data_IF_334164905285
#
_entry.id   IF_334164905285
#
_cell.length_a   1.000
_cell.length_b   1.000
_cell.length_c   1.000
_cell.angle_alpha   90.00
_cell.angle_beta   90.00
_cell.angle_gamma   90.00
#
_symmetry.space_group_name_H-M   'P 1'
#
loop_
_entity.id
_entity.type
_entity.pdbx_description
1 polymer ?
#
# COMPACT_ATOMS: atom_id res chain seq x y z
N UNK A 1 -15.28 13.18 6.85
CA UNK A 1 -15.51 13.89 5.35
C UNK A 1 -16.08 12.67 4.17
N UNK A 2 -16.87 12.92 3.49
CA UNK A 2 -17.36 12.00 2.70
C UNK A 2 -15.59 12.09 1.62
N UNK A 3 -16.17 10.46 0.69
CA UNK A 3 -15.41 10.64 0.04
C UNK A 3 -15.39 11.30 -1.33
N UNK A 4 -16.32 12.21 -1.32
CA UNK A 4 -16.42 12.96 -3.26
C UNK A 4 -15.90 14.47 -2.22
N UNK A 5 -15.70 14.71 -1.00
CA UNK A 5 -14.70 15.67 -0.73
C UNK A 5 -13.09 15.51 -0.49
N UNK A 6 -12.93 14.50 -0.14
CA UNK A 6 -11.41 14.22 -0.47
C UNK A 6 -11.38 13.80 -1.92
N UNK A 7 -11.89 13.45 -2.86
CA UNK A 7 -11.71 13.50 -4.21
C UNK A 7 -11.36 14.73 -4.50
N UNK A 8 -12.54 15.95 -4.53
CA UNK A 8 -12.31 16.95 -5.07
C UNK A 8 -10.87 18.17 -4.28
N UNK A 9 -10.48 17.52 -3.30
CA UNK A 9 -9.51 18.04 -2.63
C UNK A 9 -7.93 17.27 -3.24
N UNK A 10 -8.18 16.03 -3.70
CA UNK A 10 -7.21 15.98 -4.56
C UNK A 10 -6.79 15.85 -6.06
N UNK A 11 -7.92 16.61 -6.60
CA UNK A 11 -8.26 17.46 -7.66
C UNK A 11 -7.30 18.83 -7.75
N UNK A 12 -7.90 19.31 -7.14
CA UNK A 12 -7.40 21.03 -6.75
C UNK A 12 -5.65 20.56 -5.65
N UNK A 13 -5.64 19.70 -5.42
CA UNK A 13 -3.72 19.40 -5.12
C UNK A 13 -3.60 18.07 -5.33
N UNK A 14 -3.24 17.62 -6.36
CA UNK A 14 -2.67 16.18 -7.03
C UNK A 14 -1.47 15.95 -6.81
N UNK A 15 -1.76 14.55 -5.41
CA UNK A 15 -0.79 13.91 -4.54
C UNK A 15 0.27 13.30 -4.61
N UNK A 16 1.43 13.77 -4.12
CA UNK A 16 2.82 13.19 -5.15
C UNK A 16 2.80 12.17 -4.30
N UNK A 17 2.51 11.06 -5.17
CA UNK A 17 2.70 9.61 -4.84
C UNK A 17 4.01 9.12 -5.49
N UNK A 18 4.33 8.30 -3.82
CA UNK A 18 5.47 7.37 -4.03
C UNK A 18 5.53 6.14 -4.79
N UNK A 19 5.92 5.71 -5.40
CA UNK A 19 6.42 4.35 -5.77
C UNK A 19 6.77 4.41 -7.47
N UNK A 20 6.03 3.35 -8.54
CA UNK A 20 7.03 3.27 -9.80
C UNK A 20 7.99 2.78 -9.87
N UNK A 21 8.82 2.39 -9.35
CA UNK A 21 9.94 2.45 -8.67
C UNK A 21 10.97 0.89 -9.39
N UNK A 22 11.99 0.89 -10.18
CA UNK A 22 12.22 0.05 -10.64
C UNK A 22 12.69 -1.02 -9.91
N UNK A 23 13.40 -0.58 -8.84
CA UNK A 23 14.38 -1.21 -7.38
C UNK A 23 13.42 -1.77 -6.53
N UNK A 24 12.63 -2.99 -5.92
CA UNK A 24 12.37 -3.19 -4.58
C UNK A 24 12.80 -2.36 -3.23
N UNK A 25 14.05 -2.30 -3.25
CA UNK A 25 15.53 -1.58 -2.29
C UNK A 25 14.82 0.02 -2.15
N UNK A 26 14.34 0.13 -3.05
CA UNK A 26 14.02 2.10 -2.92
C UNK A 26 12.50 2.06 -1.92
N UNK A 27 11.34 1.25 -2.42
CA UNK A 27 10.45 0.88 -1.44
C UNK A 27 10.86 0.55 -0.44
N UNK A 28 11.63 -0.19 0.15
CA UNK A 28 11.75 -0.54 1.46
C UNK A 28 12.45 0.37 2.21
N UNK A 29 13.26 1.21 1.66
CA UNK A 29 14.03 2.47 2.54
C UNK A 29 12.97 3.81 2.61
N UNK A 30 11.55 4.28 1.39
CA UNK A 30 10.63 4.51 1.86
C UNK A 30 9.91 3.77 3.08
N UNK A 31 9.17 2.69 3.32
CA UNK A 31 8.81 2.25 4.40
C UNK A 31 9.57 2.65 6.13
N UNK A 32 11.06 2.29 5.68
CA UNK A 32 11.95 2.38 6.67
C UNK A 32 11.89 3.87 7.08
N UNK A 33 11.42 4.79 6.44
CA UNK A 33 11.23 6.16 7.16
C UNK A 33 10.99 6.45 7.42
N UNK A 34 9.33 5.81 7.42
CA UNK A 34 8.04 6.01 8.03
C UNK A 34 7.93 5.34 9.18
N UNK A 35 8.00 6.11 10.65
CA UNK A 35 8.01 5.48 12.08
C UNK A 35 7.34 4.49 12.44
N UNK A 36 6.11 4.67 11.87
CA UNK A 36 4.66 3.24 12.54
C UNK A 36 5.71 1.95 11.97
N UNK A 37 5.24 1.06 13.03
CA UNK A 37 5.45 -0.66 13.02
C UNK A 37 5.45 -0.89 11.32
N UNK A 38 6.17 -2.25 12.01
CA UNK A 38 6.06 -2.67 10.22
C UNK A 38 4.26 -3.51 10.27
N UNK A 39 3.90 -4.05 11.34
CA UNK A 39 2.95 -4.52 11.48
C UNK A 39 2.02 -3.69 12.70
N UNK A 40 1.00 -3.34 12.61
CA UNK A 40 0.04 -2.61 13.49
C UNK A 40 -1.30 -3.29 13.97
N UNK A 41 -1.93 -3.73 15.04
CA UNK A 41 -2.73 -4.66 15.59
C UNK A 41 -4.05 -3.25 15.52
N UNK A 42 -5.17 -3.28 14.75
CA UNK A 42 -5.85 -2.02 14.41
C UNK A 42 -7.26 -2.89 15.57
N UNK A 43 -7.27 -4.35 16.18
CA UNK A 43 -8.48 -4.66 16.77
C UNK A 43 -10.02 -5.44 15.58
N UNK A 44 -10.58 -6.37 16.51
CA UNK A 44 -11.37 -7.33 15.64
C UNK A 44 -11.15 -8.18 14.05
N UNK A 45 -9.62 -8.97 14.47
CA UNK A 45 -8.93 -9.33 13.91
C UNK A 45 -8.62 -8.77 12.42
N UNK A 46 -8.82 -7.14 12.41
CA UNK A 46 -7.68 -6.86 11.55
C UNK A 46 -6.37 -6.16 11.80
N UNK A 47 -5.29 -6.17 10.82
CA UNK A 47 -4.16 -6.13 10.96
C UNK A 47 -3.87 -4.80 10.11
N UNK A 48 -2.84 -3.65 9.91
CA UNK A 48 -2.60 -3.33 8.96
C UNK A 48 -0.58 -3.12 9.26
N UNK A 49 -0.63 -3.35 7.64
CA UNK A 49 0.97 -4.09 7.03
C UNK A 49 1.18 -3.09 6.28
N UNK A 50 3.32 -2.93 6.58
CA UNK A 50 3.76 -2.05 5.77
C UNK A 50 3.85 -3.33 4.41
N UNK A 51 3.86 -2.55 3.34
CA UNK A 51 4.00 -3.56 2.08
C UNK A 51 4.93 -3.17 0.94
N UNK A 52 5.47 -4.18 0.25
CA UNK A 52 6.06 -3.89 -0.98
C UNK A 52 5.29 -3.80 -1.82
N UNK A 53 4.72 -3.48 -2.86
CA UNK A 53 3.75 -3.85 -4.23
C UNK A 53 4.65 -4.25 -4.76
N UNK A 54 4.37 -5.44 -6.10
CA UNK A 54 4.79 -5.44 -7.31
C UNK A 54 3.48 -5.18 -8.55
N UNK A 55 3.86 -4.25 -9.36
CA UNK A 55 2.96 -4.21 -10.05
C UNK A 55 3.28 -5.24 -11.79
N UNK A 56 2.29 -5.03 -12.35
CA UNK A 56 2.31 -6.33 -13.49
C UNK A 56 3.43 -5.15 -14.72
N UNK A 57 3.69 -4.08 -14.94
CA UNK A 57 4.65 -3.76 -15.61
C UNK A 57 5.92 -3.85 -14.60
N UNK A 58 6.34 -4.13 -13.40
CA UNK A 58 7.79 -5.00 -12.79
C UNK A 58 8.04 -3.63 -12.23
N UNK A 59 7.22 -2.57 -11.62
CA UNK A 59 7.78 -1.55 -10.75
C UNK A 59 7.06 -1.55 -9.37
N UNK A 60 7.85 -1.03 -8.46
CA UNK A 60 7.41 -1.63 -7.40
C UNK A 60 6.76 -0.19 -6.58
N UNK A 61 6.06 -0.29 -5.61
CA UNK A 61 5.03 0.67 -5.07
C UNK A 61 5.27 0.63 -3.24
N UNK A 62 5.83 1.49 -2.75
CA UNK A 62 5.32 1.36 -0.80
C UNK A 62 4.13 1.48 -0.74
N UNK A 63 3.23 0.76 0.30
CA UNK A 63 2.16 0.61 0.46
C UNK A 63 1.63 0.34 2.10
N UNK A 64 0.41 0.15 2.58
CA UNK A 64 0.43 -0.49 3.61
C UNK A 64 -1.13 -0.82 3.31
N UNK A 65 -0.90 -2.35 3.92
CA UNK A 65 -2.20 -3.09 3.57
C UNK A 65 -2.96 -3.29 4.70
N UNK A 66 -4.71 -3.22 4.84
CA UNK A 66 -5.28 -3.79 5.89
C UNK A 66 -5.55 -4.86 5.22
N UNK A 67 -5.54 -6.35 6.41
CA UNK A 67 -5.50 -7.62 6.22
C UNK A 67 -6.96 -7.53 7.47
N UNK A 68 -7.55 -8.87 6.99
CA UNK A 68 -9.00 -9.76 8.07
C UNK A 68 -7.89 -10.77 8.03
N UNK A 69 -7.57 -10.94 9.38
CA UNK A 69 -7.11 -12.35 9.83
C UNK A 69 -8.25 -13.44 9.96
N UNK A 70 -9.36 -12.95 10.55
CA UNK A 70 -10.68 -13.68 10.75
C UNK A 70 -10.94 -14.20 9.38
N UNK A 71 -10.61 -13.48 8.14
CA UNK A 71 -10.71 -14.44 6.22
C UNK A 71 -9.51 -14.79 6.22
N UNK A 72 -8.65 -15.26 7.03
CA UNK A 72 -7.43 -16.21 6.41
C UNK A 72 -6.71 -14.68 5.66
N UNK A 73 -6.49 -13.86 6.51
CA UNK A 73 -5.41 -12.63 5.67
C UNK A 73 -6.31 -11.99 4.54
N UNK A 74 -7.21 -12.15 4.14
CA UNK A 74 -7.39 -11.06 2.79
C UNK A 74 -7.58 -9.88 3.11
N UNK A 75 -6.84 -9.18 2.21
CA UNK A 75 -6.81 -7.85 1.94
C UNK A 75 -8.13 -6.91 2.03
N UNK A 76 -8.49 -6.20 2.78
CA UNK A 76 -9.57 -5.19 2.80
C UNK A 76 -9.14 -3.85 2.39
N UNK A 77 -7.93 -3.61 2.70
CA UNK A 77 -7.73 -2.06 2.52
C UNK A 77 -5.82 -2.14 1.63
N UNK A 78 -6.25 -1.32 0.53
CA UNK A 78 -4.27 -0.98 -0.02
C UNK A 78 -4.79 0.56 -0.14
N UNK A 79 -3.26 0.91 0.52
CA UNK A 79 -3.13 2.74 0.49
C UNK A 79 -2.03 3.10 -0.10
N UNK A 80 -1.61 3.88 -0.54
CA UNK A 80 -0.92 4.24 -1.47
C UNK A 80 0.17 5.30 -0.87
N UNK A 81 1.22 5.47 -0.68
CA UNK A 81 1.76 6.96 0.22
C UNK A 81 2.27 7.47 -1.03
N UNK A 82 2.09 9.45 -0.38
CA UNK A 82 2.08 10.41 -1.02
C UNK A 82 2.88 11.00 -0.17
N UNK A 83 3.90 11.72 -0.40
CA UNK A 83 4.75 12.61 0.02
C UNK A 83 3.80 14.39 0.46
N UNK A 84 3.79 14.54 1.28
CA UNK A 84 3.48 15.56 1.46
C UNK A 84 4.59 16.90 2.57
N UNK A 85 4.90 18.21 2.95
CA UNK A 85 5.58 18.77 3.35
C UNK A 85 6.80 18.44 4.41
N UNK A 86 5.42 17.88 5.57
CA UNK A 86 5.82 17.62 6.77
C UNK A 86 5.81 16.15 7.12
N UNK A 87 4.95 15.35 6.91
CA UNK A 87 4.47 13.75 6.88
C UNK A 87 4.03 13.04 5.62
N UNK A 88 3.90 11.66 5.81
CA UNK A 88 3.62 10.60 4.54
C UNK A 88 1.93 10.90 4.66
N UNK A 89 1.20 10.93 3.73
CA UNK A 89 -0.04 10.83 3.92
C UNK A 89 -0.83 9.20 3.11
N UNK A 90 -1.27 8.66 3.64
CA UNK A 90 -2.35 7.33 3.33
C UNK A 90 -2.95 7.64 2.24
N UNK A 91 -3.37 7.55 0.74
CA UNK A 91 -4.69 7.36 0.18
C UNK A 91 -4.88 6.20 -0.44
N UNK A 92 -6.14 5.94 0.15
CA UNK A 92 -7.03 4.25 -0.80
C UNK A 92 -6.90 4.33 -2.09
N UNK A 93 -6.48 2.89 -2.86
CA UNK A 93 -6.15 2.93 -4.11
C UNK A 93 -6.84 3.44 -5.10
N UNK A 94 -8.42 3.29 -4.43
CA UNK A 94 -9.56 3.73 -5.20
C UNK A 94 -9.39 5.24 -5.70
N UNK A 95 -8.52 6.01 -4.79
CA UNK A 95 -8.30 7.70 -5.12
C UNK A 95 -7.49 8.02 -5.33
N UNK A 96 -6.38 7.18 -5.40
CA UNK A 96 -4.63 7.29 -5.66
C UNK A 96 -4.79 6.83 -7.03
N UNK A 97 -4.99 5.80 -7.90
CA UNK A 97 -4.85 5.13 -8.88
C UNK A 97 -5.05 6.14 -10.44
N UNK A 98 -5.90 7.57 -10.35
CA UNK A 98 -5.91 8.31 -11.36
C UNK A 98 -4.58 9.14 -11.31
N UNK A 99 -3.55 8.92 -10.43
CA UNK A 99 -2.75 10.17 -10.46
C UNK A 99 -1.47 9.19 -10.89
N UNK A 100 -1.55 7.76 -10.49
CA UNK A 100 -0.33 7.29 -11.13
C UNK A 100 -0.09 7.19 -12.73
N UNK A 101 -0.91 8.01 -13.59
CA UNK A 101 -0.78 7.77 -15.03
C UNK A 101 -0.54 6.65 -15.60
N UNK A 102 -1.31 5.52 -15.06
CA UNK A 102 -0.74 4.15 -15.35
C UNK A 102 -2.20 3.58 -15.61
N UNK A 103 -2.40 2.59 -16.45
CA UNK A 103 -3.31 1.92 -16.93
C UNK A 103 -4.00 0.75 -15.78
N UNK A 104 -4.86 0.14 -15.77
CA UNK A 104 -5.25 -1.23 -15.07
C UNK A 104 -4.38 -2.34 -15.44
N UNK A 105 -3.99 -2.88 -16.54
CA UNK A 105 -3.15 -3.24 -17.40
C UNK A 105 -1.63 -3.54 -17.21
N UNK A 106 -1.19 -1.72 -16.89
CA UNK A 106 0.00 -1.97 -15.79
C UNK A 106 0.15 -2.42 -14.39
N UNK A 107 -0.70 -1.52 -14.11
CA UNK A 107 -0.57 -1.98 -12.55
C UNK A 107 -1.50 -3.60 -11.66
N UNK A 108 -2.29 -3.57 -12.27
CA UNK A 108 -2.89 -5.02 -11.56
C UNK A 108 -2.58 -6.08 -12.54
N UNK A 109 -3.37 -7.29 -12.06
CA UNK A 109 -2.60 -7.71 -10.38
C UNK A 109 -1.44 -7.15 -9.76
N UNK A 110 -1.91 -6.74 -8.57
CA UNK A 110 -0.54 -6.29 -7.71
C UNK A 110 -0.04 -7.91 -6.78
N UNK A 111 1.28 -7.78 -7.09
CA UNK A 111 1.93 -9.00 -6.24
C UNK A 111 1.96 -8.23 -4.98
N UNK A 112 2.20 -8.55 -3.59
CA UNK A 112 2.32 -8.03 -2.50
C UNK A 112 3.09 -8.62 -1.65
N UNK A 113 4.28 -8.50 -0.70
CA UNK A 113 5.19 -9.01 0.50
C UNK A 113 5.22 -7.89 1.76
N UNK A 114 5.15 -8.52 2.83
CA UNK A 114 4.95 -6.93 3.75
C UNK A 114 6.28 -7.23 4.17
N UNK A 115 6.53 -6.45 4.96
CA UNK A 115 7.80 -6.31 5.74
C UNK A 115 8.02 -7.13 6.69
N UNK A 116 7.40 -7.76 8.02
CA UNK A 116 7.10 -8.55 8.10
C UNK A 116 5.70 -9.52 8.30
N UNK A 117 6.50 -10.69 8.76
CA UNK A 117 5.63 -11.60 8.76
C UNK A 117 4.28 -11.59 9.57
N UNK A 118 3.11 -11.71 8.80
CA UNK A 118 1.97 -11.83 9.50
C UNK A 118 1.19 -13.02 10.64
N UNK A 119 1.46 -12.99 11.33
CA UNK A 119 0.92 -14.70 11.51
C UNK A 119 -0.35 -14.83 11.83
N UNK A 120 -0.95 -15.90 11.38
CA UNK A 120 -1.94 -16.23 10.97
C UNK A 120 -2.48 -15.50 10.02
N UNK A 121 -1.65 -14.89 8.52
CA UNK A 121 -2.05 -14.41 7.51
C UNK A 121 -1.93 -15.76 6.36
N UNK A 122 -2.44 -16.74 5.76
CA UNK A 122 -2.68 -17.86 4.98
C UNK A 122 -2.58 -17.61 3.47
N UNK A 123 -2.59 -16.10 2.97
CA UNK A 123 -2.64 -15.88 2.01
C UNK A 123 -0.72 -15.29 1.37
N UNK A 124 0.07 -15.61 2.69
CA UNK A 124 1.54 -15.47 2.45
C UNK A 124 2.05 -16.27 2.45
N UNK A 125 1.63 -17.24 1.54
CA UNK A 125 2.84 -18.57 1.41
C UNK A 125 4.07 -18.62 1.29
N UNK A 126 4.50 -17.57 0.44
CA UNK A 126 5.66 -17.33 0.11
C UNK A 126 6.64 -16.02 0.72
N UNK A 127 6.50 -15.50 2.02
CA UNK A 127 7.05 -15.35 2.80
C UNK A 127 8.43 -15.24 2.77
N UNK A 128 9.19 -14.26 3.15
CA UNK A 128 9.09 -13.25 2.45
C UNK A 128 9.24 -12.68 0.86
N UNK A 129 9.22 -13.54 0.35
CA UNK A 129 8.91 -13.46 -1.46
C UNK A 129 7.35 -12.88 -1.66
N UNK A 130 7.30 -12.48 -2.45
CA UNK A 130 6.31 -11.99 -3.17
C UNK A 130 4.63 -12.87 -3.38
N UNK A 131 3.82 -12.99 -2.44
CA UNK A 131 2.11 -13.24 -3.18
C UNK A 131 1.89 -12.83 -3.88
#
# INVERSE_FOLDING_TARGET
MTNQEVWKQLQENPPKLIGGYKKQGWVVKILEKIENDDVEIEGDGLVTAKAVLEANDGTYYPAFLTLDLSNKGQVVGLYLIAENKEQFDLIPFELAKPFLHKTDKELLPFRYRTLAKIEGDEQQINWPDFT
#
